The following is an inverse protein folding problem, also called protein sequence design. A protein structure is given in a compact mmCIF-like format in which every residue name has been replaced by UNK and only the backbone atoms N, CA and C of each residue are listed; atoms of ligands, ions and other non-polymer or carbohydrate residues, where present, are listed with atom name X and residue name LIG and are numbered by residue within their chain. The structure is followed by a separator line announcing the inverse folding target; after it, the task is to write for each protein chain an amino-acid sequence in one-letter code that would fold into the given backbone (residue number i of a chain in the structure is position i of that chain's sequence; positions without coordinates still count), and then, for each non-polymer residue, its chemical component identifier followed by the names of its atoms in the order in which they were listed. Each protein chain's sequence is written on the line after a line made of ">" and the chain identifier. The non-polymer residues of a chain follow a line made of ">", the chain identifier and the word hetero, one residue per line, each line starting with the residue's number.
data_IF_934151409425
#
_entry.id   IF_934151409425
#
_cell.length_a   1.000
_cell.length_b   1.000
_cell.length_c   1.000
_cell.angle_alpha   90.00
_cell.angle_beta   90.00
_cell.angle_gamma   90.00
#
_symmetry.space_group_name_H-M   'P 1'
#
loop_
_entity.id
_entity.type
_entity.pdbx_description
1 polymer ?
#
# COMPACT_ATOMS: atom_id res chain seq x y z
N UNK A 1 38.14 -57.56 3.97
CA UNK A 1 39.84 -57.27 4.14
C UNK A 1 40.99 -56.81 2.86
N UNK A 2 42.02 -55.53 3.00
CA UNK A 2 42.61 -55.64 1.90
C UNK A 2 42.09 -55.18 0.81
N UNK A 3 42.72 -53.79 -0.10
CA UNK A 3 43.78 -52.88 0.08
C UNK A 3 44.48 -53.53 -0.85
N UNK A 4 44.78 -52.87 -1.99
CA UNK A 4 46.03 -52.41 -2.86
C UNK A 4 45.92 -51.57 -4.31
N UNK A 5 46.16 -50.32 -4.20
CA UNK A 5 47.16 -49.59 -4.37
C UNK A 5 48.57 -50.33 -5.10
N UNK A 6 48.29 -49.64 -6.59
CA UNK A 6 50.02 -49.91 -7.11
C UNK A 6 50.22 -48.52 -7.32
N UNK A 7 51.91 -47.89 -7.18
CA UNK A 7 52.30 -46.97 -7.07
C UNK A 7 53.40 -47.07 -8.19
N UNK A 8 54.05 -46.24 -8.94
CA UNK A 8 55.47 -44.84 -8.56
C UNK A 8 55.69 -44.86 -10.32
N UNK A 9 56.27 -44.19 -10.66
CA UNK A 9 57.81 -43.43 -9.66
C UNK A 9 58.01 -42.19 -10.10
N UNK A 10 58.95 -41.23 -9.30
CA UNK A 10 59.40 -40.57 -8.92
C UNK A 10 60.10 -38.98 -9.79
N UNK A 11 60.53 -38.02 -9.33
CA UNK A 11 61.16 -36.35 -8.96
C UNK A 11 62.20 -36.59 -9.96
N UNK A 12 63.05 -35.26 -10.46
CA UNK A 12 63.74 -34.25 -9.64
C UNK A 12 63.14 -32.90 -9.26
N UNK A 13 64.19 -31.80 -8.88
CA UNK A 13 64.28 -31.58 -7.80
C UNK A 13 64.77 -30.28 -7.42
N UNK A 14 64.88 -29.58 -6.18
CA UNK A 14 64.49 -28.02 -5.74
C UNK A 14 65.64 -27.42 -5.82
N UNK A 15 66.37 -26.02 -5.59
CA UNK A 15 65.53 -25.37 -4.30
C UNK A 15 65.59 -24.08 -4.42
N UNK A 16 65.03 -23.47 -3.59
CA UNK A 16 64.70 -21.96 -2.90
C UNK A 16 64.49 -20.75 -3.33
N UNK A 17 63.75 -19.85 -2.84
CA UNK A 17 63.28 -18.46 -2.67
C UNK A 17 64.42 -18.02 -2.10
N UNK A 18 64.98 -16.79 -2.53
CA UNK A 18 64.92 -15.30 -1.98
C UNK A 18 64.63 -14.33 -2.58
N UNK A 19 63.52 -12.96 -3.23
CA UNK A 19 63.80 -12.10 -1.12
C UNK A 19 64.05 -11.07 -1.82
N UNK A 20 62.95 -10.11 -2.14
CA UNK A 20 62.86 -8.47 -2.74
C UNK A 20 63.25 -7.82 -3.88
N UNK A 21 62.35 -6.90 -4.54
CA UNK A 21 63.17 -5.82 -5.27
C UNK A 21 62.58 -5.34 -6.21
N UNK A 22 61.70 -4.45 -6.09
CA UNK A 22 61.78 -3.48 -7.56
C UNK A 22 60.57 -3.30 -8.90
N UNK A 23 59.84 -2.31 -8.97
CA UNK A 23 59.59 -1.71 -10.26
C UNK A 23 58.01 -2.41 -10.72
N UNK A 24 57.14 -1.47 -10.75
CA UNK A 24 57.08 -0.51 -12.01
C UNK A 24 55.55 -1.47 -12.58
N UNK A 25 54.36 -1.43 -12.75
CA UNK A 25 53.38 -1.79 -13.49
C UNK A 25 51.84 -1.50 -13.17
N UNK A 26 51.47 -0.29 -13.46
CA UNK A 26 49.87 0.07 -14.34
C UNK A 26 49.03 -0.64 -13.68
N UNK A 27 47.94 0.10 -13.54
CA UNK A 27 46.47 -0.11 -14.40
C UNK A 27 45.28 -0.88 -13.61
N UNK A 28 45.37 -0.38 -11.84
CA UNK A 28 43.78 -0.83 -11.79
C UNK A 28 42.64 -0.39 -12.00
N UNK A 29 42.06 -0.68 -12.65
CA UNK A 29 39.96 -0.38 -12.88
C UNK A 29 39.50 -0.61 -12.12
N UNK A 30 39.41 0.50 -11.18
CA UNK A 30 38.54 0.24 -10.26
C UNK A 30 36.87 -0.38 -10.62
N UNK A 31 36.67 -1.55 -10.53
CA UNK A 31 35.50 -2.01 -10.96
C UNK A 31 34.49 -1.42 -10.36
N UNK A 32 32.86 -1.23 -11.45
CA UNK A 32 32.20 -0.60 -10.49
C UNK A 32 31.69 -1.29 -9.33
N UNK A 33 31.55 -0.32 -8.51
CA UNK A 33 30.55 -0.49 -7.02
C UNK A 33 29.46 -1.00 -7.32
N UNK A 34 28.96 -2.29 -7.74
CA UNK A 34 28.04 -3.19 -7.54
C UNK A 34 27.22 -2.10 -6.51
N UNK A 35 26.01 -1.61 -6.64
CA UNK A 35 25.09 -0.58 -5.95
C UNK A 35 24.61 -1.81 -5.34
N UNK A 36 24.85 -2.45 -4.14
CA UNK A 36 23.95 -2.95 -3.36
C UNK A 36 22.90 -2.85 -2.82
N UNK A 37 21.57 -2.97 -3.92
CA UNK A 37 20.16 -2.59 -3.19
C UNK A 37 19.96 -3.34 -1.76
N UNK A 38 19.85 -2.26 -1.21
CA UNK A 38 19.22 -2.44 -0.09
C UNK A 38 17.48 -2.67 -0.16
N UNK A 39 17.46 -4.16 -0.33
CA UNK A 39 15.87 -4.06 0.12
C UNK A 39 15.39 -4.11 1.75
N UNK A 40 14.93 -3.04 1.55
CA UNK A 40 14.08 -2.11 2.92
C UNK A 40 14.24 -1.02 3.39
N UNK A 41 12.67 -0.73 2.50
CA UNK A 41 12.22 1.00 3.40
C UNK A 41 12.46 1.13 4.06
N UNK A 42 13.67 2.14 5.24
CA UNK A 42 13.99 2.66 6.22
C UNK A 42 12.60 3.48 6.47
N UNK A 43 11.20 3.07 6.16
CA UNK A 43 10.06 4.40 5.85
C UNK A 43 9.80 4.43 7.59
N UNK A 44 10.08 5.25 8.67
CA UNK A 44 10.18 5.23 9.73
C UNK A 44 8.21 6.11 10.02
N UNK A 45 7.69 6.16 8.96
CA UNK A 45 6.53 7.16 8.90
C UNK A 45 5.49 6.55 7.39
N UNK A 46 4.62 6.28 7.14
CA UNK A 46 3.59 6.11 6.07
C UNK A 46 3.07 6.69 6.20
N UNK A 47 2.77 7.60 5.27
CA UNK A 47 1.76 8.77 5.02
C UNK A 47 0.58 8.47 3.97
N UNK A 48 -0.42 7.89 4.64
CA UNK A 48 -1.71 7.77 3.46
C UNK A 48 -2.81 8.64 3.42
N UNK A 49 -3.44 8.83 2.49
CA UNK A 49 -4.56 9.80 2.27
C UNK A 49 -5.53 9.74 1.18
N UNK A 50 -6.33 9.68 1.44
CA UNK A 50 -7.97 9.97 0.36
C UNK A 50 -7.71 11.15 0.13
N UNK A 51 -8.39 11.15 -1.82
CA UNK A 51 -8.65 12.09 -2.56
C UNK A 51 -9.73 12.02 -3.67
N UNK A 52 -11.05 12.68 -3.00
CA UNK A 52 -11.72 12.45 -4.68
C UNK A 52 -11.60 13.23 -5.72
N UNK A 53 -11.15 12.65 -7.01
CA UNK A 53 -10.66 13.48 -7.82
C UNK A 53 -11.66 13.97 -8.80
N UNK A 54 -13.00 13.67 -8.74
CA UNK A 54 -13.87 14.17 -9.36
C UNK A 54 -13.50 13.70 -10.98
N UNK A 55 -12.51 14.34 -11.63
CA UNK A 55 -12.45 13.05 -12.89
C UNK A 55 -11.09 13.17 -13.00
N UNK A 56 -10.67 12.00 -13.51
CA UNK A 56 -8.92 11.80 -14.27
C UNK A 56 -9.10 11.34 -15.41
N UNK A 57 -10.24 11.34 -16.11
CA UNK A 57 -10.35 11.16 -17.66
C UNK A 57 -8.84 11.19 -18.28
N UNK A 58 -8.66 12.38 -18.86
CA UNK A 58 -7.33 12.84 -19.50
C UNK A 58 -6.45 12.47 -18.38
N UNK A 59 -5.07 12.48 -19.61
CA UNK A 59 -3.61 12.44 -18.65
C UNK A 59 -3.13 13.80 -18.38
N UNK A 60 -4.03 14.98 -19.00
CA UNK A 60 -3.84 16.52 -18.59
C UNK A 60 -4.44 16.75 -16.98
N UNK A 61 -5.88 15.91 -16.55
CA UNK A 61 -5.74 15.82 -15.27
C UNK A 61 -5.20 15.11 -14.46
N UNK A 62 -3.79 14.12 -14.91
CA UNK A 62 -3.33 13.41 -13.97
C UNK A 62 -2.31 14.27 -13.56
N UNK A 63 -1.61 14.83 -14.62
CA UNK A 63 -0.69 16.10 -14.69
C UNK A 63 -0.78 16.85 -13.23
N UNK A 64 -1.61 17.99 -13.88
CA UNK A 64 -2.80 18.85 -12.44
C UNK A 64 -2.38 17.55 -11.28
N UNK A 65 -3.20 16.60 -10.75
CA UNK A 65 -3.14 15.87 -9.79
C UNK A 65 -1.79 16.07 -9.22
N UNK A 66 -0.85 15.81 -9.82
CA UNK A 66 0.30 15.32 -9.70
C UNK A 66 1.20 16.64 -9.18
N UNK A 67 0.90 17.72 -9.24
CA UNK A 67 1.49 18.90 -9.54
C UNK A 67 1.15 19.25 -7.85
N UNK A 68 -0.69 19.35 -8.02
CA UNK A 68 -1.25 19.38 -6.35
C UNK A 68 -0.69 18.50 -5.40
N UNK A 69 -0.49 17.31 -5.59
CA UNK A 69 0.39 16.16 -4.74
C UNK A 69 1.37 16.20 -4.19
N UNK A 70 2.69 16.79 -5.47
CA UNK A 70 3.57 17.65 -5.45
C UNK A 70 4.38 18.63 -3.78
N UNK A 71 2.91 19.04 -3.10
CA UNK A 71 3.31 19.98 -2.23
C UNK A 71 3.17 19.52 -0.97
N UNK A 72 2.21 18.12 -0.91
CA UNK A 72 2.22 17.40 0.05
C UNK A 72 3.48 16.25 0.42
N UNK A 73 3.68 15.93 1.92
CA UNK A 73 4.07 14.75 1.94
C UNK A 73 3.16 13.72 1.93
N UNK A 74 2.91 13.20 1.11
CA UNK A 74 1.96 11.46 0.78
C UNK A 74 2.93 10.16 0.42
N UNK A 75 2.51 9.10 0.79
CA UNK A 75 3.03 7.72 -0.17
C UNK A 75 2.49 7.20 -0.87
N UNK A 76 1.14 7.17 -0.40
CA UNK A 76 -0.29 6.37 -0.63
C UNK A 76 -1.33 7.13 -0.77
N UNK A 77 -2.27 7.32 -2.10
CA UNK A 77 -3.34 8.14 -2.00
C UNK A 77 -4.31 6.83 -2.76
N UNK A 78 -5.35 6.90 -1.67
CA UNK A 78 -6.59 6.04 -2.25
C UNK A 78 -7.87 7.24 -3.14
N UNK A 79 -7.77 6.75 -4.35
CA UNK A 79 -8.18 7.97 -5.04
C UNK A 79 -9.85 7.42 -6.04
N UNK A 80 -11.01 8.15 -5.45
CA UNK A 80 -12.14 7.76 -5.64
C UNK A 80 -13.02 8.94 -7.06
N UNK A 81 -14.10 8.68 -7.44
CA UNK A 81 -14.88 9.19 -8.54
C UNK A 81 -13.35 9.82 -10.02
N UNK A 82 -12.75 8.63 -10.29
CA UNK A 82 -11.62 8.67 -11.30
C UNK A 82 -12.31 8.90 -12.60
N UNK A 83 -13.38 8.43 -12.77
CA UNK A 83 -13.78 8.31 -14.26
C UNK A 83 -13.17 8.10 -15.75
N UNK A 84 -12.33 7.40 -15.82
CA UNK A 84 -11.96 7.04 -16.43
C UNK A 84 -12.08 5.42 -16.92
N UNK A 85 -12.06 5.53 -17.97
CA UNK A 85 -12.45 4.10 -18.48
C UNK A 85 -11.32 2.78 -18.51
N UNK A 86 -11.45 1.68 -18.31
CA UNK A 86 -11.25 0.56 -18.33
C UNK A 86 -10.42 0.52 -16.59
N UNK A 87 -9.53 -0.53 -17.05
CA UNK A 87 -8.83 -1.06 -15.48
C UNK A 87 -7.06 -1.15 -16.04
N UNK A 88 -6.68 -0.64 -15.62
CA UNK A 88 -4.85 -0.41 -16.00
C UNK A 88 -4.37 0.02 -14.81
N UNK A 89 -3.18 -0.23 -14.36
CA UNK A 89 -2.20 -0.46 -14.05
C UNK A 89 -0.98 0.52 -14.91
N UNK A 90 -0.50 1.69 -14.29
CA UNK A 90 0.61 2.75 -15.31
C UNK A 90 1.23 3.10 -14.75
N UNK A 91 2.47 3.07 -14.79
CA UNK A 91 3.74 3.83 -14.45
C UNK A 91 3.75 5.72 -15.06
N UNK A 92 3.82 6.90 -14.24
CA UNK A 92 3.90 8.10 -15.17
C UNK A 92 4.86 8.40 -15.35
N UNK A 93 4.91 9.46 -16.04
CA UNK A 93 6.61 9.70 -16.57
C UNK A 93 7.47 10.19 -14.93
N UNK A 94 6.64 10.74 -13.63
CA UNK A 94 7.52 11.10 -12.49
C UNK A 94 7.72 9.93 -12.15
N UNK A 95 7.87 8.57 -12.59
CA UNK A 95 8.01 7.49 -11.86
C UNK A 95 6.44 7.12 -10.86
N UNK A 96 5.55 7.73 -10.73
CA UNK A 96 4.89 6.80 -9.79
C UNK A 96 4.17 6.10 -10.09
N UNK A 97 3.15 5.04 -10.09
CA UNK A 97 2.55 4.39 -9.88
C UNK A 97 0.98 4.85 -9.91
N UNK A 98 0.36 4.98 -11.12
CA UNK A 98 -1.30 5.09 -10.78
C UNK A 98 -2.15 3.93 -11.61
N UNK A 99 -2.88 3.72 -10.33
CA UNK A 99 -3.71 2.29 -10.40
C UNK A 99 -5.00 2.85 -10.80
N UNK A 100 -6.15 2.40 -11.95
CA UNK A 100 -7.44 3.06 -11.65
C UNK A 100 -8.42 1.85 -12.26
N UNK A 101 -9.78 1.67 -11.60
CA UNK A 101 -10.81 0.76 -12.22
C UNK A 101 -11.76 1.90 -12.87
N UNK A 102 -12.14 1.27 -13.63
CA UNK A 102 -13.73 2.19 -14.11
C UNK A 102 -15.18 2.14 -13.05
N UNK A 103 -16.07 2.80 -13.55
CA UNK A 103 -17.10 2.32 -12.38
C UNK A 103 -18.21 1.93 -13.04
N UNK A 104 -19.62 1.89 -12.27
CA UNK A 104 -20.71 1.08 -13.12
C UNK A 104 -20.96 1.73 -14.47
N UNK A 105 -20.76 2.88 -14.60
CA UNK A 105 -21.30 3.48 -15.54
C UNK A 105 -20.34 4.41 -16.66
N UNK A 106 -20.30 4.45 -17.80
CA UNK A 106 -19.09 5.09 -18.59
C UNK A 106 -19.31 6.81 -17.87
N UNK A 107 -17.85 7.11 -17.29
CA UNK A 107 -17.56 8.44 -17.01
C UNK A 107 -17.83 8.68 -15.43
N UNK A 108 -18.71 7.92 -14.58
CA UNK A 108 -19.04 7.89 -13.41
C UNK A 108 -18.28 7.05 -12.63
N UNK A 109 -17.95 7.65 -11.41
CA UNK A 109 -17.28 6.88 -10.13
C UNK A 109 -16.07 6.18 -10.41
N UNK A 110 -15.88 5.22 -9.96
CA UNK A 110 -14.52 4.38 -10.71
C UNK A 110 -13.50 4.58 -9.16
N UNK A 111 -12.77 3.57 -8.68
CA UNK A 111 -11.88 3.63 -8.10
C UNK A 111 -10.24 3.70 -7.90
N UNK A 112 -9.57 4.23 -7.91
CA UNK A 112 -7.86 3.82 -7.72
C UNK A 112 -6.78 4.35 -6.92
N UNK A 113 -5.81 4.21 -7.09
CA UNK A 113 -4.66 4.67 -6.31
C UNK A 113 -3.42 5.39 -6.81
N UNK A 114 -2.97 6.23 -6.47
CA UNK A 114 -1.38 6.45 -6.82
C UNK A 114 -0.60 6.51 -5.61
N UNK A 115 0.40 5.30 -5.88
CA UNK A 115 1.71 5.36 -5.12
C UNK A 115 2.80 5.84 -6.00
N UNK A 116 3.43 6.45 -4.41
CA UNK A 116 5.02 7.17 -4.75
C UNK A 116 5.89 6.24 -5.49
N UNK A 117 6.94 6.68 -6.51
CA UNK A 117 8.16 5.96 -6.77
C UNK A 117 8.80 5.25 -6.31
N UNK A 118 8.67 5.67 -4.81
CA UNK A 118 9.85 5.05 -3.84
C UNK A 118 9.32 3.88 -3.29
N UNK A 119 7.96 3.45 -3.10
CA UNK A 119 7.36 2.50 -2.98
C UNK A 119 6.75 1.59 -4.31
N UNK A 120 6.77 1.46 -5.26
CA UNK A 120 6.47 1.21 -6.73
C UNK A 120 7.32 -0.41 -6.29
N UNK A 121 8.10 -0.55 -6.10
CA UNK A 121 9.08 -2.01 -5.74
C UNK A 121 8.45 -2.49 -4.75
N UNK A 122 7.91 -2.10 -4.05
CA UNK A 122 7.47 -2.67 -2.41
C UNK A 122 5.80 -3.41 -2.93
N UNK A 123 4.97 -2.85 -3.90
CA UNK A 123 3.80 -3.51 -3.85
C UNK A 123 3.95 -4.68 -5.05
N UNK A 124 2.77 -5.44 -4.25
CA UNK A 124 3.30 -7.17 -3.94
C UNK A 124 1.76 -7.16 -5.26
N UNK A 125 1.20 -6.30 -4.72
CA UNK A 125 -0.54 -6.51 -5.60
C UNK A 125 -0.65 -5.02 -5.42
N UNK A 126 -1.82 -5.05 -6.74
CA UNK A 126 -2.91 -3.88 -6.65
C UNK A 126 -4.17 -4.66 -7.61
N UNK A 127 -5.48 -4.90 -7.02
CA UNK A 127 -6.39 -5.05 -7.86
C UNK A 127 -7.60 -4.38 -6.93
N UNK A 128 -8.57 -4.77 -8.21
CA UNK A 128 -10.52 -4.02 -7.80
C UNK A 128 -11.16 -5.48 -7.38
N UNK A 129 -12.22 -5.52 -6.68
CA UNK A 129 -12.99 -6.12 -6.13
C UNK A 129 -14.19 -6.03 -6.50
N UNK A 130 -14.76 -4.99 -6.81
CA UNK A 130 -15.41 -3.74 -7.56
C UNK A 130 -14.85 -2.47 -8.15
N UNK A 131 -16.28 -1.94 -8.85
CA UNK A 131 -15.88 -0.56 -8.94
C UNK A 131 -15.84 0.47 -7.96
N UNK A 132 -16.17 0.00 -6.91
CA UNK A 132 -16.29 1.13 -5.61
C UNK A 132 -14.90 0.83 -4.63
N UNK A 133 -14.23 -0.66 -4.87
CA UNK A 133 -13.37 -1.37 -3.68
C UNK A 133 -12.37 -1.84 -4.86
N UNK A 134 -11.01 -1.19 -4.19
CA UNK A 134 -9.72 -1.89 -4.79
C UNK A 134 -8.55 -1.89 -3.35
N UNK A 135 -8.05 -3.14 -3.89
CA UNK A 135 -6.73 -3.01 -2.56
C UNK A 135 -5.59 -2.83 -3.13
N UNK A 136 -4.21 -2.85 -2.65
CA UNK A 136 -2.97 -2.46 -2.75
C UNK A 136 -2.60 -3.51 -1.46
N UNK A 137 -1.69 -4.41 -1.96
CA UNK A 137 -0.69 -4.78 -0.81
C UNK A 137 0.88 -4.59 -1.02
N UNK A 138 1.63 -4.07 0.11
CA UNK A 138 2.85 -3.37 -0.03
C UNK A 138 3.53 -4.69 1.27
N UNK A 139 4.81 -4.66 0.70
CA UNK A 139 5.94 -4.95 1.65
C UNK A 139 6.72 -4.07 2.04
N UNK A 140 6.39 -3.96 3.52
CA UNK A 140 6.86 -3.18 4.28
C UNK A 140 8.04 -3.51 4.82
N UNK A 141 8.44 -4.98 5.18
CA UNK A 141 9.74 -6.00 5.37
C UNK A 141 9.40 -7.21 4.89
N UNK A 142 10.64 -8.17 5.40
CA UNK A 142 10.32 -9.87 4.91
C UNK A 142 8.97 -10.40 5.59
N UNK A 143 9.15 -9.62 6.64
CA UNK A 143 8.11 -10.10 7.48
C UNK A 143 6.56 -9.33 7.63
N UNK A 144 6.73 -8.34 7.00
CA UNK A 144 5.60 -7.61 7.17
C UNK A 144 5.13 -6.84 6.36
N UNK A 145 3.72 -7.20 5.54
CA UNK A 145 2.95 -6.62 4.78
C UNK A 145 1.61 -5.97 5.47
N UNK A 146 1.46 -4.79 4.40
CA UNK A 146 0.54 -4.09 4.88
C UNK A 146 -0.92 -3.76 3.55
N UNK A 147 -2.41 -4.15 3.88
CA UNK A 147 -2.94 -4.11 2.62
C UNK A 147 -3.77 -2.65 3.16
N UNK A 148 -4.19 -2.06 1.94
CA UNK A 148 -4.09 -0.78 2.29
C UNK A 148 -6.21 -1.23 1.54
N UNK A 149 -6.93 -0.91 1.43
CA UNK A 149 -8.15 -0.59 1.00
C UNK A 149 -8.47 0.70 0.61
N UNK A 150 -8.90 0.65 -0.70
CA UNK A 150 -9.78 2.07 -1.07
C UNK A 150 -11.42 1.91 -1.43
N UNK A 151 -11.62 2.57 -0.76
CA UNK A 151 -13.61 2.33 -0.72
C UNK A 151 -14.01 3.52 -1.35
N UNK A 152 -15.08 3.69 -2.33
CA UNK A 152 -15.96 4.67 -2.43
C UNK A 152 -17.30 4.21 -2.48
N UNK A 153 -18.28 4.46 -1.10
CA UNK A 153 -19.53 4.46 -0.97
C UNK A 153 -20.22 4.84 -2.00
N UNK A 154 -21.64 4.27 -2.57
CA UNK A 154 -22.98 4.66 -3.29
C UNK A 154 -23.18 6.10 -2.06
N UNK A 155 -23.75 6.76 -3.25
CA UNK A 155 -24.72 8.24 -2.12
C UNK A 155 -26.36 7.62 -1.82
N UNK A 156 -26.32 8.54 -0.90
CA UNK A 156 -27.96 8.01 -0.70
C UNK A 156 -28.77 7.81 -1.31
N UNK A 157 -28.74 8.16 -2.98
CA UNK A 157 -29.78 8.13 -4.03
C UNK A 157 -29.96 6.79 -4.37
N UNK A 158 -28.74 6.07 -4.24
CA UNK A 158 -28.53 4.79 -4.36
C UNK A 158 -29.12 3.72 -3.25
N UNK A 159 -30.02 2.09 -4.07
CA UNK A 159 -30.83 1.62 -3.38
C UNK A 159 -29.88 0.95 -2.14
N UNK A 160 -29.97 0.41 -0.90
CA UNK A 160 -29.22 0.01 0.27
C UNK A 160 -28.80 -1.36 -0.34
N UNK A 161 -29.03 -2.19 -1.45
CA UNK A 161 -28.29 -2.77 -1.90
C UNK A 161 -26.99 -2.83 -2.55
N UNK A 162 -26.58 -2.14 -2.73
CA UNK A 162 -25.50 -1.49 -3.47
C UNK A 162 -24.62 -1.47 -2.59
N UNK A 163 -25.46 -1.01 -1.46
CA UNK A 163 -24.18 -0.72 0.13
C UNK A 163 -24.37 -1.70 0.76
N UNK A 164 -24.79 -2.78 1.01
CA UNK A 164 -24.96 -4.24 1.30
C UNK A 164 -23.89 -4.93 0.47
N UNK A 165 -23.72 -4.98 -0.69
CA UNK A 165 -23.10 -5.35 -2.08
C UNK A 165 -21.65 -4.91 -1.59
N UNK A 166 -21.34 -3.59 -0.94
CA UNK A 166 -19.93 -2.91 -1.11
C UNK A 166 -19.53 -3.12 0.26
N UNK A 167 -19.72 -3.46 1.69
CA UNK A 167 -19.30 -4.15 2.55
C UNK A 167 -19.34 -5.62 2.35
N UNK A 168 -20.16 -6.44 1.71
CA UNK A 168 -19.66 -7.50 1.27
C UNK A 168 -18.20 -7.56 0.64
N UNK A 169 -17.89 -6.79 -0.25
CA UNK A 169 -16.44 -6.40 -1.52
C UNK A 169 -15.55 -6.25 -0.04
N UNK A 170 -15.58 -4.99 0.46
CA UNK A 170 -14.93 -5.01 1.61
C UNK A 170 -14.56 -6.33 2.43
N UNK A 171 -15.51 -6.68 2.73
CA UNK A 171 -14.95 -8.31 3.61
C UNK A 171 -14.38 -9.27 2.67
N UNK A 172 -14.55 -9.06 1.30
CA UNK A 172 -13.73 -9.93 0.51
C UNK A 172 -12.24 -9.59 -0.09
N UNK A 173 -12.34 -8.27 0.13
CA UNK A 173 -11.10 -7.27 -0.46
C UNK A 173 -10.34 -7.49 1.11
N UNK A 174 -10.86 -7.80 2.41
CA UNK A 174 -10.16 -7.94 4.03
C UNK A 174 -9.64 -9.43 3.86
N UNK A 175 -9.86 -10.18 3.18
CA UNK A 175 -9.80 -11.85 3.58
C UNK A 175 -9.31 -12.58 2.18
N UNK A 176 -8.99 -11.78 0.86
CA UNK A 176 -8.38 -12.31 -0.02
C UNK A 176 -7.29 -12.75 -0.21
N UNK A 177 -6.42 -11.84 0.72
CA UNK A 177 -5.05 -12.35 1.08
C UNK A 177 -4.68 -12.25 2.45
N UNK A 178 -3.84 -13.10 3.37
CA UNK A 178 -3.41 -12.78 4.50
C UNK A 178 -1.99 -11.61 4.79
N UNK A 179 -2.64 -10.70 5.31
CA UNK A 179 -1.42 -9.69 5.64
C UNK A 179 -1.56 -9.15 7.11
N UNK A 180 -0.11 -8.57 7.61
CA UNK A 180 -0.05 -8.06 8.97
C UNK A 180 -0.78 -7.16 9.58
N UNK A 181 -1.05 -6.38 8.41
CA UNK A 181 -1.79 -4.98 8.85
C UNK A 181 -2.88 -4.99 7.67
N UNK A 182 -3.60 -4.05 7.70
CA UNK A 182 -4.95 -3.93 7.00
C UNK A 182 -5.37 -2.31 7.62
N UNK A 183 -5.11 -1.51 6.67
CA UNK A 183 -5.80 -0.48 6.93
C UNK A 183 -7.25 -0.22 5.47
N UNK A 184 -8.53 0.34 5.99
CA UNK A 184 -10.10 -0.08 5.39
C UNK A 184 -9.77 1.89 5.22
N UNK A 185 -9.41 2.51 4.11
CA UNK A 185 -9.39 3.96 3.61
C UNK A 185 -10.52 4.08 2.96
N UNK A 186 -11.10 5.62 2.28
CA UNK A 186 -11.90 6.48 1.76
C UNK A 186 -12.94 7.12 1.86
N UNK A 187 -14.30 6.99 0.84
CA UNK A 187 -14.99 7.78 1.10
C UNK A 187 -16.37 6.90 1.22
N UNK A 188 -16.61 6.95 2.36
CA UNK A 188 -17.56 5.94 3.44
C UNK A 188 -19.05 7.10 3.00
N UNK A 189 -19.37 8.22 2.75
CA UNK A 189 -20.53 8.68 2.94
C UNK A 189 -21.11 8.79 4.09
N UNK A 190 -20.44 8.51 5.17
CA UNK A 190 -20.92 7.83 6.48
C UNK A 190 -20.56 8.88 7.20
N UNK A 191 -21.40 9.54 8.49
CA UNK A 191 -21.36 9.89 9.52
C UNK A 191 -21.64 8.97 10.95
N UNK A 192 -20.38 8.58 11.18
CA UNK A 192 -20.52 8.56 12.42
C UNK A 192 -20.33 9.09 13.60
N UNK A 193 -20.41 10.11 14.04
CA UNK A 193 -20.71 10.99 14.90
C UNK A 193 -20.10 10.56 16.30
N UNK A 194 -20.62 11.09 17.94
CA UNK A 194 -20.34 10.60 18.42
C UNK A 194 -20.15 9.42 18.99
N UNK A 195 -19.35 8.47 19.92
CA UNK A 195 -19.32 7.55 20.11
C UNK A 195 -21.08 7.01 20.93
N UNK A 196 -21.75 5.87 20.78
CA UNK A 196 -22.65 5.79 21.67
C UNK A 196 -22.41 4.56 22.69
N UNK A 197 -23.77 4.54 23.87
CA UNK A 197 -23.03 3.40 24.77
C UNK A 197 -22.69 1.89 24.48
N UNK A 198 -21.85 1.59 24.67
CA UNK A 198 -21.31 0.05 24.32
C UNK A 198 -20.73 -0.15 22.91
N UNK A 199 -20.28 1.05 22.30
CA UNK A 199 -19.27 0.56 21.02
C UNK A 199 -17.92 1.00 21.46
N UNK A 200 -17.41 -0.41 21.12
CA UNK A 200 -15.83 -0.34 22.01
C UNK A 200 -14.81 0.17 20.33
N UNK A 201 -15.36 -0.38 18.88
CA UNK A 201 -14.35 0.70 17.97
C UNK A 201 -14.68 2.15 17.57
N UNK A 202 -15.24 2.79 17.92
CA UNK A 202 -15.98 4.13 17.65
C UNK A 202 -15.35 5.09 18.40
N UNK A 203 -14.35 6.14 18.20
CA UNK A 203 -14.24 7.47 18.97
C UNK A 203 -14.70 8.13 19.56
N UNK A 204 -14.09 8.79 21.17
CA UNK A 204 -15.37 10.01 21.41
C UNK A 204 -15.37 11.27 20.94
N UNK A 205 -14.82 11.57 19.73
CA UNK A 205 -14.60 12.40 19.02
C UNK A 205 -15.15 12.65 18.00
N UNK A 206 -16.34 11.96 17.06
CA UNK A 206 -17.17 11.86 16.42
C UNK A 206 -17.73 13.53 15.79
N UNK A 207 -17.71 13.76 14.85
CA UNK A 207 -18.25 15.37 14.17
C UNK A 207 -20.11 14.90 13.56
N UNK A 208 -20.70 15.62 14.99
CA UNK A 208 -22.21 15.82 13.82
C UNK A 208 -22.80 14.53 14.37
N UNK A 209 -24.19 14.48 14.27
CA UNK A 209 -25.11 13.19 14.79
C UNK A 209 -24.90 12.37 13.66
N UNK A 210 -24.62 11.00 13.97
CA UNK A 210 -24.62 9.48 13.37
C UNK A 210 -26.30 9.88 12.26
N UNK A 211 -25.69 8.76 11.70
CA UNK A 211 -26.29 9.33 10.03
C UNK A 211 -26.84 7.27 9.88
N UNK A 212 -27.50 6.88 9.23
CA UNK A 212 -28.21 5.60 9.04
C UNK A 212 -26.76 4.74 8.45
N UNK A 213 -25.97 5.47 7.37
CA UNK A 213 -25.12 4.82 6.88
C UNK A 213 -23.65 4.89 8.05
N UNK A 214 -23.39 5.86 8.86
CA UNK A 214 -22.97 5.49 10.07
C UNK A 214 -22.63 4.17 11.08
N UNK A 215 -24.47 4.35 11.42
CA UNK A 215 -24.15 2.90 12.08
C UNK A 215 -23.91 1.75 11.41
N UNK A 216 -24.17 1.50 9.95
CA UNK A 216 -24.02 0.11 9.54
C UNK A 216 -22.51 -0.04 9.34
N UNK A 217 -21.60 1.55 9.20
CA UNK A 217 -20.67 1.25 9.13
C UNK A 217 -19.68 0.94 10.67
N UNK A 218 -20.33 1.34 11.76
CA UNK A 218 -20.43 1.24 12.91
C UNK A 218 -20.50 -0.58 13.40
N UNK A 219 -21.20 -0.99 12.73
CA UNK A 219 -21.64 -2.33 13.01
C UNK A 219 -20.74 -3.21 11.91
N UNK A 220 -20.51 -2.51 10.92
CA UNK A 220 -19.40 -3.66 10.40
C UNK A 220 -17.61 -3.62 10.73
N UNK A 221 -17.27 -2.21 11.71
CA UNK A 221 -16.12 -1.93 12.05
C UNK A 221 -16.11 -3.16 13.27
N UNK A 222 -17.37 -3.64 13.89
CA UNK A 222 -17.24 -4.15 15.12
C UNK A 222 -17.17 -5.69 14.56
N UNK A 223 -17.92 -5.87 13.70
CA UNK A 223 -18.23 -7.34 12.84
C UNK A 223 -16.53 -7.84 12.43
N UNK A 224 -15.70 -6.82 11.73
CA UNK A 224 -14.76 -7.24 11.33
C UNK A 224 -13.45 -6.89 12.22
N UNK A 225 -14.04 -6.46 13.70
CA UNK A 225 -12.84 -6.18 14.58
C UNK A 225 -12.09 -5.07 14.12
N UNK A 226 -12.63 -3.77 13.26
CA UNK A 226 -11.22 -2.86 12.91
C UNK A 226 -11.58 -2.12 13.93
N UNK A 227 -10.97 -0.22 14.02
CA UNK A 227 -11.04 0.62 15.04
C UNK A 227 -10.88 1.66 14.44
N UNK A 228 -11.70 2.66 14.12
CA UNK A 228 -11.62 4.27 14.10
C UNK A 228 -10.22 4.67 14.53
N UNK A 229 -9.51 5.46 13.91
CA UNK A 229 -8.44 6.10 14.34
C UNK A 229 -8.52 7.77 13.69
N UNK A 230 -9.50 8.29 13.22
CA UNK A 230 -9.87 9.85 13.11
C UNK A 230 -9.36 10.51 14.27
N UNK A 231 -8.18 10.90 14.23
CA UNK A 231 -7.75 12.02 15.29
C UNK A 231 -6.32 12.96 14.84
N UNK A 232 -6.97 14.77 14.72
CA UNK A 232 -6.16 15.39 14.66
C UNK A 232 -6.90 16.40 15.13
N UNK A 233 -5.90 17.26 16.54
CA UNK A 233 -6.47 18.01 16.76
C UNK A 233 -5.86 19.28 16.09
N UNK A 234 -6.78 20.44 15.68
CA UNK A 234 -6.29 21.73 15.23
C UNK A 234 -6.14 21.90 13.33
N UNK A 235 -7.01 22.31 12.94
CA UNK A 235 -6.85 23.25 11.59
C UNK A 235 -6.63 22.21 10.55
N UNK A 236 -7.54 21.44 9.90
CA UNK A 236 -7.87 21.25 8.02
C UNK A 236 -9.05 20.62 8.26
N UNK A 237 -10.56 20.63 7.47
CA UNK A 237 -11.29 19.95 6.77
C UNK A 237 -10.49 18.49 6.30
N UNK A 238 -11.00 17.58 6.28
CA UNK A 238 -11.17 16.68 5.51
C UNK A 238 -11.29 14.97 6.61
N UNK A 239 -12.13 14.42 6.17
CA UNK A 239 -12.02 12.86 6.52
C UNK A 239 -11.15 11.75 6.38
N UNK A 240 -10.80 11.43 7.29
CA UNK A 240 -9.63 10.28 6.94
C UNK A 240 -9.38 9.15 8.31
N UNK A 241 -10.14 8.36 7.97
CA UNK A 241 -10.22 6.71 9.11
C UNK A 241 -8.90 6.55 8.53
N UNK A 242 -7.96 5.94 9.52
CA UNK A 242 -7.08 4.82 9.54
C UNK A 242 -7.35 3.89 10.30
N UNK A 243 -6.86 2.88 9.95
CA UNK A 243 -7.54 1.38 10.93
C UNK A 243 -5.51 0.44 11.20
N UNK A 244 -5.49 0.30 12.85
CA UNK A 244 -4.40 -0.70 12.72
C UNK A 244 -4.76 -1.70 14.10
N UNK A 245 -4.98 -3.11 13.58
CA UNK A 245 -4.84 -4.12 14.78
C UNK A 245 -3.51 -4.05 15.10
N UNK A 246 -3.24 -4.42 16.59
CA UNK A 246 -2.49 -4.86 17.52
C UNK A 246 -2.48 -5.89 17.88
N UNK A 247 -1.88 -7.29 17.74
CA UNK A 247 -1.25 -8.06 18.85
C UNK A 247 -1.43 -8.57 19.90
N UNK A 248 -1.72 -9.31 19.94
CA UNK A 248 -2.12 -10.67 21.38
C UNK A 248 -0.89 -10.91 21.52
N UNK A 249 -1.16 -10.46 23.22
CA UNK A 249 -0.17 -10.69 24.36
C UNK A 249 0.07 -12.05 24.06
N UNK A 250 0.99 -13.10 24.26
CA UNK A 250 1.04 -14.65 24.99
C UNK A 250 0.95 -14.06 25.96
N UNK A 251 0.43 -15.06 27.29
CA UNK A 251 0.74 -15.87 28.09
C UNK A 251 1.04 -17.53 27.91
#
# INVERSE_FOLDING_TARGET
>A
MSNDNNKRPPVPGGPAIPGYGGDHGNGGAGGAKNLRWRFGCHLRRLDLATYNARTLRTDEKIVELEEEIDKLRWHIIGLSEVRREGEDTVILESGNLLYYREGDHLSQGGVGFIVQKSLVNNVVKIESVSTRVAYLILRITKRYSLKVIQVYAPTSAHPDQEVEEMYEDISRAMHSSKTQYTVLMGDFNAKLGTRENGELKVGKFGIGQRNPRGQQLADFMEKEGLFMMNFLPEAAPQEVDLVEPRRFHKK
#
